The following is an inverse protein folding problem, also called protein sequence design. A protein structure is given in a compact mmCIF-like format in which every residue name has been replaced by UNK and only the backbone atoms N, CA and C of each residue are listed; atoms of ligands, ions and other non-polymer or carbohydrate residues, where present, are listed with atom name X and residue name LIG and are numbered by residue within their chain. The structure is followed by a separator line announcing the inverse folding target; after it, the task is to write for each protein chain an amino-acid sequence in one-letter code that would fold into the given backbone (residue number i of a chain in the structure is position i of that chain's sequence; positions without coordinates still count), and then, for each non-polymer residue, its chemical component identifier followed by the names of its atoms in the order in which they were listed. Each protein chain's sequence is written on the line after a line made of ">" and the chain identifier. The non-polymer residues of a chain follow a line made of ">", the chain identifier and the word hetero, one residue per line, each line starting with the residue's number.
data_IF_418953027242
#
_entry.id   IF_418953027242
#
_cell.length_a   1.000
_cell.length_b   1.000
_cell.length_c   1.000
_cell.angle_alpha   90.00
_cell.angle_beta   90.00
_cell.angle_gamma   90.00
#
_symmetry.space_group_name_H-M   'P 1'
#
loop_
_entity.id
_entity.type
_entity.pdbx_description
1 polymer ?
#
# COMPACT_ATOMS: atom_id res chain seq x y z
N UNK A 1 3.69 -0.75 -25.35
CA UNK A 1 3.81 0.98 -24.91
C UNK A 1 3.09 0.55 -23.53
N UNK A 2 3.30 0.47 -22.56
CA UNK A 2 3.38 0.47 -20.90
C UNK A 2 2.19 1.65 -20.59
N UNK A 3 1.40 2.93 -21.56
CA UNK A 3 1.05 3.34 -20.95
C UNK A 3 -0.89 3.12 -21.60
N UNK A 4 -0.94 1.95 -21.40
CA UNK A 4 -2.06 2.04 -20.90
C UNK A 4 -2.84 2.90 -19.73
N UNK A 5 -3.12 4.02 -19.89
CA UNK A 5 -2.93 4.86 -18.23
C UNK A 5 -4.15 3.78 -17.50
N UNK A 6 -3.78 4.04 -16.45
CA UNK A 6 -3.93 3.80 -14.88
C UNK A 6 -6.02 4.04 -15.32
N UNK A 7 -6.35 5.22 -15.48
CA UNK A 7 -7.93 5.26 -15.98
C UNK A 7 -8.83 4.25 -16.88
N UNK A 8 -7.80 3.60 -17.74
CA UNK A 8 -8.49 2.53 -18.81
C UNK A 8 -8.83 1.29 -17.80
N UNK A 9 -7.22 1.22 -17.13
CA UNK A 9 -7.51 -0.44 -16.16
C UNK A 9 -8.36 -0.33 -15.37
N UNK A 10 -9.13 1.00 -14.18
CA UNK A 10 -10.02 1.20 -13.58
C UNK A 10 -11.53 1.45 -13.90
N UNK A 11 -11.29 1.43 -15.23
CA UNK A 11 -12.80 1.72 -15.80
C UNK A 11 -13.56 -0.13 -16.75
N UNK A 12 -12.66 -0.80 -16.28
CA UNK A 12 -12.83 -2.56 -17.04
C UNK A 12 -13.71 -3.22 -16.03
N UNK A 13 -14.93 -3.42 -16.18
CA UNK A 13 -15.63 -4.18 -15.11
C UNK A 13 -15.21 -5.84 -15.58
N UNK A 14 -14.56 -5.85 -16.59
CA UNK A 14 -13.77 -7.58 -16.61
C UNK A 14 -12.78 -7.63 -15.96
N UNK A 15 -12.38 -9.00 -15.85
CA UNK A 15 -11.06 -9.42 -16.17
C UNK A 15 -10.44 -9.35 -17.33
N UNK A 16 -8.69 -8.85 -16.75
CA UNK A 16 -7.99 -8.50 -17.97
C UNK A 16 -6.73 -9.40 -18.15
N UNK A 17 -6.06 -10.27 -19.05
CA UNK A 17 -4.76 -10.80 -18.84
C UNK A 17 -4.04 -9.93 -19.44
N UNK A 18 -2.59 -9.80 -19.04
CA UNK A 18 -1.98 -8.58 -19.58
C UNK A 18 -0.42 -9.78 -20.17
N UNK A 19 -0.34 -9.13 -21.32
CA UNK A 19 0.29 -9.76 -21.76
C UNK A 19 2.14 -8.92 -21.15
N UNK A 20 3.19 -10.00 -20.40
CA UNK A 20 3.67 -9.07 -20.20
C UNK A 20 5.07 -9.31 -20.65
N UNK A 21 5.42 -10.45 -22.18
CA UNK A 21 6.58 -10.40 -22.82
C UNK A 21 7.27 -11.48 -22.20
N UNK A 22 7.05 -11.85 -20.86
CA UNK A 22 7.58 -13.19 -19.95
C UNK A 22 7.02 -14.38 -19.73
N UNK A 23 7.35 -15.67 -19.49
CA UNK A 23 6.82 -16.70 -19.09
C UNK A 23 5.71 -16.54 -17.97
N UNK A 24 5.91 -15.01 -17.56
CA UNK A 24 4.96 -15.22 -16.09
C UNK A 24 3.24 -14.68 -17.18
N UNK A 25 2.51 -14.95 -16.32
CA UNK A 25 0.95 -14.88 -16.61
C UNK A 25 0.32 -13.45 -15.61
N UNK A 26 -0.10 -12.73 -15.95
CA UNK A 26 -0.89 -11.84 -15.36
C UNK A 26 -2.27 -11.77 -15.57
N UNK A 27 -3.24 -11.82 -14.59
CA UNK A 27 -4.72 -11.19 -14.66
C UNK A 27 -5.33 -10.64 -13.82
N UNK A 28 -5.60 -9.54 -14.70
CA UNK A 28 -6.37 -8.14 -13.22
C UNK A 28 -7.64 -8.31 -13.34
N UNK A 29 -7.76 -8.49 -12.44
CA UNK A 29 -8.93 -8.74 -11.39
C UNK A 29 -9.54 -7.10 -10.85
N UNK A 30 -10.46 -6.36 -11.68
CA UNK A 30 -10.68 -4.90 -11.28
C UNK A 30 -12.06 -5.01 -9.95
N UNK A 31 -12.13 -4.18 -9.35
CA UNK A 31 -13.45 -3.70 -8.51
C UNK A 31 -12.40 -3.60 -7.22
N UNK A 32 -13.92 -3.28 -6.14
CA UNK A 32 -13.53 -3.08 -4.83
C UNK A 32 -14.59 -4.02 -3.94
N UNK A 33 -14.44 -4.78 -2.71
CA UNK A 33 -15.23 -5.29 -2.21
C UNK A 33 -16.49 -5.63 -2.40
N UNK A 34 -17.49 -4.57 -2.22
CA UNK A 34 -18.91 -4.18 -3.04
C UNK A 34 -19.07 -4.92 -3.94
N UNK A 35 -18.05 -5.03 -5.12
CA UNK A 35 -18.20 -5.82 -6.29
C UNK A 35 -18.19 -6.81 -6.62
N UNK A 36 -18.46 -7.80 -5.22
CA UNK A 36 -18.23 -8.92 -5.73
C UNK A 36 -16.45 -9.52 -6.05
N UNK A 37 -15.51 -9.04 -5.58
CA UNK A 37 -14.28 -9.38 -5.90
C UNK A 37 -13.97 -10.70 -5.58
N UNK A 38 -14.69 -10.87 -4.76
CA UNK A 38 -14.41 -12.72 -4.33
C UNK A 38 -14.74 -13.32 -5.09
N UNK A 39 -16.03 -13.41 -6.13
CA UNK A 39 -16.46 -13.94 -7.18
C UNK A 39 -15.37 -14.07 -8.15
N UNK A 40 -15.31 -12.50 -8.60
CA UNK A 40 -14.27 -12.71 -9.63
C UNK A 40 -12.60 -12.95 -9.40
N UNK A 41 -12.30 -13.07 -8.08
CA UNK A 41 -11.15 -13.73 -7.82
C UNK A 41 -11.25 -15.26 -7.94
N UNK A 42 -12.41 -15.69 -7.42
CA UNK A 42 -12.47 -17.23 -7.67
C UNK A 42 -12.14 -17.84 -8.94
N UNK A 43 -12.94 -17.26 -10.23
CA UNK A 43 -12.95 -17.77 -11.55
C UNK A 43 -11.57 -18.00 -11.78
N UNK A 44 -10.70 -16.78 -11.57
CA UNK A 44 -8.79 -16.80 -12.56
C UNK A 44 -8.13 -18.03 -11.49
N UNK A 45 -8.11 -18.05 -10.31
CA UNK A 45 -7.84 -18.98 -8.92
C UNK A 45 -8.28 -20.84 -9.34
N UNK A 46 -9.64 -20.74 -10.00
CA UNK A 46 -10.12 -22.24 -10.43
C UNK A 46 -9.45 -22.82 -11.56
N UNK A 47 -8.62 -21.70 -12.32
CA UNK A 47 -7.94 -22.16 -13.59
C UNK A 47 -6.61 -23.22 -13.12
N UNK A 48 -6.23 -23.05 -11.89
CA UNK A 48 -5.05 -23.62 -11.40
C UNK A 48 -3.74 -23.03 -12.25
N UNK A 49 -3.92 -21.69 -12.43
CA UNK A 49 -2.62 -21.33 -12.77
C UNK A 49 -1.33 -19.96 -12.89
N UNK A 50 -2.41 -19.83 -11.35
CA UNK A 50 -2.15 -18.58 -10.63
C UNK A 50 -1.81 -18.96 -9.40
N UNK A 51 -0.77 -18.75 -9.16
CA UNK A 51 0.19 -19.04 -7.47
C UNK A 51 0.53 -17.96 -6.45
N UNK A 52 0.04 -16.75 -7.06
CA UNK A 52 0.79 -15.42 -6.22
C UNK A 52 -0.30 -14.40 -6.65
N UNK A 53 -0.92 -13.95 -5.51
CA UNK A 53 -2.00 -13.04 -5.45
C UNK A 53 -1.37 -11.43 -5.06
N UNK A 54 -1.51 -10.07 -5.50
CA UNK A 54 -1.00 -9.32 -5.63
C UNK A 54 -2.14 -8.44 -5.01
N UNK A 55 -2.70 -7.67 -3.95
CA UNK A 55 -3.87 -6.59 -4.09
C UNK A 55 -3.25 -5.69 -3.60
N UNK A 56 -4.12 -4.78 -4.54
CA UNK A 56 -3.74 -3.18 -3.98
C UNK A 56 -4.83 -2.28 -3.02
N UNK A 57 -5.75 -3.15 -2.40
CA UNK A 57 -6.39 -2.64 -1.38
C UNK A 57 -6.67 -4.01 -0.62
N UNK A 58 -7.29 -4.05 0.85
CA UNK A 58 -7.18 -4.85 1.89
C UNK A 58 -7.50 -6.15 1.41
N UNK A 59 -6.60 -7.06 1.63
CA UNK A 59 -7.16 -8.64 1.28
C UNK A 59 -7.85 -9.35 1.96
N UNK A 60 -8.56 -8.65 3.40
CA UNK A 60 -9.55 -8.79 4.04
C UNK A 60 -10.81 -9.53 4.02
N UNK A 61 -11.03 -9.19 2.66
CA UNK A 61 -12.57 -9.38 2.14
C UNK A 61 -12.30 -10.42 1.17
N UNK A 62 -11.28 -10.65 0.82
CA UNK A 62 -11.47 -12.03 -0.30
C UNK A 62 -10.43 -13.27 0.25
N UNK A 63 -9.66 -12.88 1.44
CA UNK A 63 -9.07 -14.47 2.62
C UNK A 63 -10.10 -15.43 2.09
N UNK A 64 -10.87 -15.78 2.56
CA UNK A 64 -12.19 -16.97 2.74
C UNK A 64 -12.17 -17.24 1.56
N UNK A 65 -12.00 -16.98 0.47
CA UNK A 65 -11.39 -17.54 -0.95
C UNK A 65 -10.58 -18.22 -1.61
N UNK A 66 -9.44 -17.61 -0.99
CA UNK A 66 -8.50 -17.86 -0.80
C UNK A 66 -7.84 -19.39 -0.04
N UNK A 67 -8.52 -18.78 1.11
CA UNK A 67 -7.98 -20.23 1.96
C UNK A 67 -8.60 -21.46 1.83
N UNK A 68 -10.31 -21.04 0.78
CA UNK A 68 -11.36 -22.38 0.37
C UNK A 68 -10.32 -23.16 -0.69
N UNK A 69 -9.80 -22.70 -1.93
CA UNK A 69 -9.18 -22.64 -2.78
C UNK A 69 -8.01 -23.30 -2.60
N UNK A 70 -7.78 -23.16 -1.74
CA UNK A 70 -6.11 -23.72 -1.21
C UNK A 70 -6.66 -25.32 -0.39
N UNK A 71 -7.50 -25.36 0.43
CA UNK A 71 -7.87 -26.33 0.81
C UNK A 71 -8.14 -27.50 -0.15
N UNK A 72 -9.47 -27.04 -1.18
CA UNK A 72 -9.93 -28.12 -1.86
C UNK A 72 -8.71 -28.52 -2.63
N UNK A 73 -7.64 -27.25 -3.33
CA UNK A 73 -6.86 -28.07 -4.59
C UNK A 73 -5.55 -28.76 -3.78
N UNK A 74 -5.20 -28.61 -2.30
CA UNK A 74 -4.37 -28.62 -1.53
C UNK A 74 -2.96 -28.00 -1.78
N UNK A 75 -3.02 -26.81 -2.39
CA UNK A 75 -1.66 -26.10 -2.64
C UNK A 75 -2.08 -24.60 -1.85
N UNK A 76 -0.29 -23.73 -2.20
CA UNK A 76 -0.38 -22.62 -1.50
C UNK A 76 -0.73 -21.46 -2.33
N UNK A 77 -1.23 -20.23 -1.88
CA UNK A 77 -1.40 -19.13 -2.75
C UNK A 77 -0.20 -17.97 -2.14
N UNK A 78 0.54 -17.34 -2.80
CA UNK A 78 1.72 -16.36 -1.87
C UNK A 78 0.43 -15.46 -1.96
N UNK A 79 0.31 -14.26 -1.26
CA UNK A 79 -0.63 -13.15 -0.88
C UNK A 79 0.42 -12.03 -0.61
N UNK A 80 0.62 -11.50 -1.36
CA UNK A 80 0.82 -9.86 -1.06
C UNK A 80 -0.17 -8.76 -1.08
N UNK A 81 -0.06 -7.74 -0.14
CA UNK A 81 -1.04 -6.40 0.14
C UNK A 81 -0.30 -5.71 0.02
N UNK A 82 -0.90 -4.51 -0.64
CA UNK A 82 -0.78 -3.28 -0.27
C UNK A 82 -1.87 -2.40 0.80
N UNK A 83 -1.69 -2.28 1.80
CA UNK A 83 -2.35 -1.87 2.91
C UNK A 83 -1.63 -1.45 4.13
N UNK A 84 -2.51 -0.78 5.02
CA UNK A 84 -1.80 -0.03 6.21
C UNK A 84 -1.54 -1.34 7.57
N UNK A 85 -0.53 -1.05 8.09
CA UNK A 85 -0.02 -1.48 9.50
C UNK A 85 -1.07 -1.19 10.94
N UNK A 86 -2.62 -1.34 10.94
CA UNK A 86 -3.26 -1.62 11.44
C UNK A 86 -3.47 -3.11 12.26
N UNK A 87 -4.77 -2.98 13.21
CA UNK A 87 -4.76 -4.14 13.87
C UNK A 87 -5.60 -5.27 13.60
N UNK A 88 -6.54 -4.92 12.05
CA UNK A 88 -7.03 -6.09 11.15
C UNK A 88 -5.99 -6.39 10.28
N UNK A 89 -5.06 -6.01 9.61
CA UNK A 89 -3.65 -6.29 9.28
C UNK A 89 -3.05 -6.94 9.98
N UNK A 90 -2.97 -7.05 11.69
CA UNK A 90 -1.89 -7.60 12.35
C UNK A 90 -2.88 -9.30 12.39
N UNK A 91 -4.56 -9.00 12.68
CA UNK A 91 -5.11 -10.32 12.66
C UNK A 91 -4.46 -11.28 12.08
N UNK A 92 -4.46 -10.42 10.67
CA UNK A 92 -4.49 -11.08 9.32
C UNK A 92 -3.06 -11.86 8.71
N UNK A 93 -1.67 -11.21 9.14
CA UNK A 93 -0.67 -11.66 9.28
C UNK A 93 -0.35 -12.70 10.34
N UNK A 94 -0.84 -12.59 11.80
CA UNK A 94 -1.00 -13.47 12.61
C UNK A 94 -1.87 -14.77 12.38
N UNK A 95 -2.83 -14.94 11.15
CA UNK A 95 -3.34 -15.78 11.01
C UNK A 95 -2.68 -16.79 9.74
N UNK A 96 -2.17 -18.04 10.27
CA UNK A 96 -1.93 -19.23 9.53
C UNK A 96 -2.90 -19.55 8.22
N UNK A 97 -2.06 -19.52 6.98
CA UNK A 97 -2.78 -20.15 5.51
C UNK A 97 -2.37 -21.52 5.36
N UNK A 98 -2.25 -21.95 4.45
CA UNK A 98 -2.60 -23.59 4.26
C UNK A 98 -1.39 -24.42 4.48
N UNK A 99 -0.26 -23.60 4.02
CA UNK A 99 1.45 -23.96 4.38
C UNK A 99 1.89 -23.84 6.49
N UNK A 100 1.11 -23.33 6.53
CA UNK A 100 0.92 -23.06 8.34
C UNK A 100 1.90 -21.64 8.44
N UNK A 101 2.38 -20.99 7.48
CA UNK A 101 3.11 -19.61 7.98
C UNK A 101 1.74 -18.86 7.89
N UNK A 102 2.54 -17.32 8.05
CA UNK A 102 1.81 -16.17 7.99
C UNK A 102 0.56 -16.03 6.46
N UNK A 103 -0.70 -15.62 7.53
CA UNK A 103 -1.92 -15.58 5.73
C UNK A 103 -1.17 -14.51 5.04
N UNK A 104 -0.62 -13.35 5.32
CA UNK A 104 -0.35 -12.40 4.22
C UNK A 104 1.49 -12.82 4.59
N UNK A 105 1.81 -13.27 2.82
CA UNK A 105 3.50 -13.34 2.99
C UNK A 105 4.52 -11.98 2.64
N UNK A 106 3.54 -10.76 1.70
CA UNK A 106 4.28 -9.66 2.27
C UNK A 106 3.48 -8.41 1.98
N UNK A 107 3.66 -7.37 2.97
CA UNK A 107 2.34 -6.34 3.14
C UNK A 107 3.35 -5.22 3.17
N UNK A 108 3.25 -4.01 2.34
CA UNK A 108 3.36 -2.72 1.58
C UNK A 108 2.44 -1.68 2.21
N UNK A 109 3.14 -0.74 2.96
CA UNK A 109 2.28 0.31 3.53
C UNK A 109 2.83 1.52 3.94
N UNK A 110 2.22 2.66 4.28
CA UNK A 110 2.71 3.51 5.10
C UNK A 110 1.06 4.41 5.37
N UNK A 111 0.49 4.18 5.60
CA UNK A 111 -0.92 5.13 5.20
C UNK A 111 -0.83 5.65 6.92
N UNK A 112 -0.58 5.15 8.00
CA UNK A 112 -0.54 5.68 9.07
C UNK A 112 0.88 7.18 9.33
N UNK A 113 1.32 6.88 8.56
CA UNK A 113 2.70 7.69 8.94
C UNK A 113 2.26 9.28 7.71
N UNK A 114 1.35 9.08 6.93
CA UNK A 114 1.33 10.28 6.24
C UNK A 114 0.21 11.65 6.73
N UNK A 115 -0.13 11.36 7.74
CA UNK A 115 -0.65 12.67 8.27
C UNK A 115 0.22 13.61 8.59
N UNK A 116 1.51 13.51 9.19
CA UNK A 116 2.29 14.39 9.66
C UNK A 116 3.22 14.87 8.17
N UNK A 117 3.46 14.43 7.22
CA UNK A 117 3.43 15.63 5.79
C UNK A 117 2.43 15.97 5.18
N UNK A 118 1.08 15.72 5.34
CA UNK A 118 0.03 16.17 4.90
C UNK A 118 0.00 17.49 5.84
N UNK A 119 0.19 17.54 7.10
CA UNK A 119 -0.16 18.55 7.80
C UNK A 119 0.90 19.63 7.77
N UNK A 120 2.35 19.11 7.54
CA UNK A 120 3.11 20.14 6.88
C UNK A 120 3.16 20.70 5.90
N UNK A 121 2.31 20.17 4.22
CA UNK A 121 2.09 21.02 3.45
C UNK A 121 1.07 21.93 3.11
N UNK A 122 -0.07 21.45 4.72
CA UNK A 122 -1.44 22.39 4.50
C UNK A 122 -0.41 23.41 5.38
N UNK A 123 0.48 23.94 6.57
CA UNK A 123 0.99 24.24 7.28
C UNK A 123 1.28 25.51 6.82
N UNK A 124 2.31 25.17 5.93
CA UNK A 124 3.23 26.13 4.67
C UNK A 124 1.71 26.41 4.02
N UNK A 125 1.65 26.36 3.24
CA UNK A 125 0.27 26.61 2.42
C UNK A 125 -0.91 27.54 3.26
N UNK A 126 -0.88 27.35 4.38
CA UNK A 126 -2.10 28.56 4.72
C UNK A 126 -1.47 29.64 5.56
N UNK A 127 0.00 29.15 5.52
CA UNK A 127 0.85 30.45 6.39
C UNK A 127 1.73 30.90 4.92
N UNK A 128 0.93 31.22 3.79
CA UNK A 128 1.22 31.64 2.56
C UNK A 128 2.28 31.50 1.63
N UNK A 129 2.89 30.37 2.22
CA UNK A 129 4.57 29.56 1.44
C UNK A 129 3.94 28.26 0.54
N UNK A 130 2.44 28.47 -0.43
CA UNK A 130 2.11 27.67 -1.11
C UNK A 130 2.99 27.22 -2.80
N UNK A 131 3.60 28.37 -2.80
CA UNK A 131 4.02 28.77 -4.07
C UNK A 131 5.31 28.60 -3.79
N UNK A 132 6.18 28.42 -3.18
CA UNK A 132 7.59 27.80 -3.03
C UNK A 132 7.74 26.32 -3.00
N UNK A 133 6.56 25.37 -3.18
CA UNK A 133 6.46 24.11 -3.33
C UNK A 133 5.62 23.58 -4.62
N UNK A 134 5.49 24.57 -5.55
CA UNK A 134 4.85 24.42 -6.92
C UNK A 134 5.69 24.31 -8.12
N UNK A 135 5.87 23.04 -9.08
CA UNK A 135 6.78 23.45 -9.85
C UNK A 135 5.67 23.90 -11.58
N UNK A 136 5.84 25.09 -11.79
CA UNK A 136 5.15 25.82 -12.91
C UNK A 136 3.31 25.92 -12.48
N UNK A 137 3.25 26.51 -11.47
CA UNK A 137 1.91 26.47 -10.92
C UNK A 137 1.14 25.81 -10.73
N UNK A 138 1.67 23.84 -10.79
CA UNK A 138 1.18 22.94 -10.50
C UNK A 138 1.22 22.24 -8.93
N UNK A 139 0.26 21.97 -8.55
CA UNK A 139 0.41 21.50 -7.03
C UNK A 139 1.97 20.18 -6.97
N UNK A 140 2.71 20.18 -6.24
CA UNK A 140 3.72 19.50 -5.55
C UNK A 140 3.08 18.02 -5.72
N UNK A 141 4.37 17.26 -5.82
CA UNK A 141 3.87 15.53 -5.44
C UNK A 141 5.03 15.40 -4.81
N UNK A 142 4.63 14.45 -3.63
CA UNK A 142 6.00 14.17 -2.20
C UNK A 142 5.72 12.52 -2.71
N UNK A 143 6.92 11.84 -2.75
CA UNK A 143 7.03 10.71 -3.02
C UNK A 143 7.44 10.00 -1.73
N UNK A 144 6.74 9.32 -1.14
CA UNK A 144 6.67 8.73 0.44
C UNK A 144 7.71 6.98 0.20
N UNK A 145 8.61 6.77 0.85
CA UNK A 145 8.62 5.59 1.25
C UNK A 145 8.17 4.58 1.50
N UNK A 146 7.54 3.39 1.06
CA UNK A 146 6.69 2.30 1.99
C UNK A 146 7.66 1.78 3.12
N UNK A 147 6.58 1.65 3.77
CA UNK A 147 7.16 0.19 5.08
C UNK A 147 6.85 -1.10 4.47
N UNK A 148 7.67 -1.96 4.53
CA UNK A 148 7.23 -3.08 4.51
C UNK A 148 7.61 -4.33 5.11
N UNK A 149 6.51 -5.39 5.01
CA UNK A 149 6.79 -6.79 6.04
C UNK A 149 6.37 -8.01 5.61
N UNK A 150 7.13 -9.00 5.53
CA UNK A 150 7.90 -10.65 5.03
C UNK A 150 8.00 -11.22 6.36
N UNK A 151 7.05 -10.68 7.40
CA UNK A 151 7.51 -11.73 8.83
C UNK A 151 6.63 -10.74 10.09
N UNK A 152 6.12 -11.67 10.91
CA UNK A 152 5.32 -11.16 12.25
C UNK A 152 6.23 -10.15 12.47
N UNK A 153 7.52 -10.11 13.11
CA UNK A 153 8.54 -9.39 13.77
C UNK A 153 8.70 -7.88 13.22
N UNK A 154 9.06 -8.14 11.61
CA UNK A 154 9.08 -6.99 10.96
C UNK A 154 7.71 -5.81 10.79
N UNK A 155 6.18 -6.75 10.49
CA UNK A 155 4.94 -6.18 10.79
C UNK A 155 4.75 -5.54 12.10
N UNK A 156 5.45 -6.15 13.42
CA UNK A 156 5.47 -5.31 14.98
C UNK A 156 6.16 -4.05 14.93
N UNK A 157 7.37 -4.00 14.24
CA UNK A 157 8.04 -2.96 14.10
C UNK A 157 7.15 -1.95 13.60
N UNK A 158 7.00 -2.50 12.11
CA UNK A 158 5.91 -0.83 11.17
C UNK A 158 4.46 -0.62 12.16
N UNK A 159 4.10 -1.47 12.69
CA UNK A 159 2.75 -1.17 13.51
C UNK A 159 3.17 -0.48 14.90
N UNK A 160 4.15 -0.87 15.32
CA UNK A 160 4.38 0.24 16.86
C UNK A 160 4.33 1.53 16.42
N UNK A 161 5.42 1.75 15.20
CA UNK A 161 5.76 3.19 14.32
C UNK A 161 4.63 3.49 13.97
N UNK A 162 3.32 3.24 13.56
CA UNK A 162 2.09 3.68 12.69
C UNK A 162 1.51 4.53 13.63
N UNK A 163 1.38 3.53 14.84
CA UNK A 163 0.31 3.90 15.65
C UNK A 163 1.27 4.91 17.48
N UNK A 164 2.56 4.59 17.13
CA UNK A 164 3.40 5.64 17.81
C UNK A 164 3.39 5.26 19.37
N UNK A 165 3.72 4.20 19.14
CA UNK A 165 3.68 3.26 20.84
C UNK A 165 4.90 3.38 21.52
N UNK A 166 6.34 3.63 20.59
CA UNK A 166 7.56 3.70 21.11
C UNK A 166 8.10 5.06 21.03
N UNK A 167 8.25 4.90 19.46
CA UNK A 167 8.65 6.07 18.65
C UNK A 167 7.86 6.80 17.61
N UNK A 168 7.91 7.86 17.82
CA UNK A 168 6.90 8.78 16.32
C UNK A 168 8.22 8.82 15.30
N UNK A 169 7.38 8.48 13.56
CA UNK A 169 7.66 8.41 12.76
C UNK A 169 8.44 9.68 12.36
N UNK A 170 7.61 10.66 13.00
CA UNK A 170 7.54 12.05 12.73
C UNK A 170 7.81 12.60 14.00
N UNK A 171 8.76 13.15 14.76
CA UNK A 171 8.85 14.12 15.67
C UNK A 171 8.20 15.22 15.84
N UNK A 172 8.10 16.39 16.73
CA UNK A 172 7.50 17.83 16.56
C UNK A 172 8.72 18.80 16.23
N UNK A 173 9.75 18.19 16.50
CA UNK A 173 11.40 18.63 16.06
C UNK A 173 11.39 18.33 14.19
N UNK A 174 11.09 17.30 13.55
CA UNK A 174 11.51 16.80 12.16
C UNK A 174 10.52 17.73 11.70
N UNK A 175 9.26 17.97 12.31
CA UNK A 175 8.09 18.81 11.39
C UNK A 175 8.57 20.79 11.54
N UNK A 176 9.43 20.74 12.29
CA UNK A 176 9.88 21.90 12.37
C UNK A 176 10.88 22.22 11.56
N UNK A 177 12.01 21.17 11.63
CA UNK A 177 13.01 21.32 10.34
C UNK A 177 12.43 21.91 8.55
N UNK A 178 10.92 21.20 8.87
CA UNK A 178 10.39 21.43 7.32
C UNK A 178 9.32 22.59 7.21
N UNK A 179 8.80 23.33 8.21
CA UNK A 179 7.97 24.30 8.51
C UNK A 179 8.43 25.32 8.52
N UNK A 180 8.57 26.41 6.85
CA UNK A 180 9.07 27.57 6.56
C UNK A 180 8.93 28.61 7.89
N UNK A 181 7.66 28.61 8.78
CA UNK A 181 7.68 29.24 9.89
C UNK A 181 8.62 29.28 10.91
N UNK A 182 9.32 27.92 11.38
CA UNK A 182 10.09 27.67 11.76
C UNK A 182 11.83 27.92 11.22
N UNK A 183 11.84 27.12 10.07
CA UNK A 183 12.96 26.65 9.53
C UNK A 183 12.96 27.48 7.75
N UNK A 184 12.67 29.02 8.12
CA UNK A 184 12.69 29.93 6.46
C UNK A 184 13.23 29.77 5.18
N UNK A 185 14.66 28.79 5.61
CA UNK A 185 15.44 28.26 4.28
C UNK A 185 14.86 26.85 3.62
N UNK A 186 14.30 26.36 4.84
CA UNK A 186 13.52 25.02 4.20
C UNK A 186 13.42 25.17 2.68
N UNK A 187 13.10 24.09 2.26
CA UNK A 187 12.69 23.91 0.60
C UNK A 187 11.90 22.92 0.22
N UNK A 188 11.47 22.22 -1.20
CA UNK A 188 11.07 20.96 -1.25
C UNK A 188 11.58 20.11 -1.52
N UNK A 189 13.01 20.00 -1.73
CA UNK A 189 14.06 18.87 -1.68
C UNK A 189 14.23 18.13 0.19
N UNK A 190 13.86 19.02 1.07
CA UNK A 190 14.02 18.81 2.21
C UNK A 190 13.13 18.35 2.95
N UNK A 191 12.21 18.73 2.55
CA UNK A 191 10.49 18.81 2.53
C UNK A 191 10.70 16.97 2.33
N UNK A 192 11.02 16.71 0.83
CA UNK A 192 10.71 15.44 0.23
C UNK A 192 11.90 14.30 1.32
N UNK A 193 12.62 14.36 1.61
CA UNK A 193 13.13 13.92 2.20
C UNK A 193 12.80 14.32 3.49
N UNK A 194 12.39 14.49 4.42
CA UNK A 194 11.17 14.21 5.73
C UNK A 194 10.09 13.30 5.23
N UNK A 195 9.62 13.21 4.43
CA UNK A 195 8.69 12.07 3.89
C UNK A 195 9.06 10.57 3.32
N UNK A 196 10.50 10.59 3.04
CA UNK A 196 11.34 9.26 3.09
C UNK A 196 11.56 8.39 4.72
N UNK A 197 11.59 9.27 5.55
CA UNK A 197 11.38 8.46 6.73
C UNK A 197 10.67 7.08 6.92
#
# INVERSE_FOLDING_TARGET
>A
SYEKSVEELVNTQDTEEIETGSDIKITLVPGYPKDHLDEKLAAPLNTGEYNVILSVVSASDFIKVIDAYEEENSTDVLLGSIDCFTEDTYEMFNKKGYNGKERIDYLVGKYGAIVAPSFVAMKNALEGFAEDYREDGSAFRLQQSFWTADSVDEFNKQYALSIGMYDNTYSVEDMMEVLKSYTPETNFEEFQKFTEK
#
